data_IF_957892665659
#
_entry.id   IF_957892665659
#
_cell.length_a   1.000
_cell.length_b   1.000
_cell.length_c   1.000
_cell.angle_alpha   90.00
_cell.angle_beta   90.00
_cell.angle_gamma   90.00
#
_symmetry.space_group_name_H-M   'P 1'
#
loop_
_entity.id
_entity.type
_entity.pdbx_description
1 polymer ?
#
# COMPACT_ATOMS: atom_id res chain seq x y z
N UNK A 1 -32.37 -44.76 6.92
CA UNK A 1 -31.16 -44.65 7.17
C UNK A 1 -30.99 -43.51 8.87
N UNK A 2 -30.84 -44.01 9.74
CA UNK A 2 -30.35 -43.42 11.02
C UNK A 2 -29.51 -42.34 11.14
N UNK A 3 -29.70 -40.96 10.84
CA UNK A 3 -28.92 -39.83 10.56
C UNK A 3 -27.87 -39.91 12.27
N UNK A 4 -26.69 -40.49 11.72
CA UNK A 4 -25.63 -40.05 12.77
C UNK A 4 -25.80 -38.95 13.77
N UNK A 5 -25.28 -38.82 14.74
CA UNK A 5 -25.08 -37.65 15.47
C UNK A 5 -24.42 -36.36 14.89
N UNK A 6 -22.78 -36.72 14.52
CA UNK A 6 -22.16 -36.44 13.30
C UNK A 6 -22.47 -35.93 12.43
N UNK A 7 -23.67 -36.36 11.82
CA UNK A 7 -24.30 -35.42 10.36
C UNK A 7 -25.26 -33.67 11.57
N UNK A 8 -25.19 -33.45 11.83
CA UNK A 8 -25.82 -32.48 12.59
C UNK A 8 -25.23 -31.09 12.07
N UNK A 9 -25.46 -29.71 11.72
CA UNK A 9 -24.74 -28.71 12.50
C UNK A 9 -25.36 -28.38 13.75
N UNK A 10 -24.37 -28.54 14.39
CA UNK A 10 -24.49 -28.13 15.67
C UNK A 10 -24.62 -26.13 16.28
N UNK A 11 -24.21 -25.99 15.89
CA UNK A 11 -24.39 -24.38 15.83
C UNK A 11 -23.81 -23.90 14.30
N UNK A 12 -24.35 -22.44 14.35
CA UNK A 12 -23.34 -21.61 13.27
C UNK A 12 -23.14 -20.31 13.94
N UNK A 13 -22.01 -20.31 13.31
CA UNK A 13 -20.93 -18.76 14.08
C UNK A 13 -20.89 -17.45 12.73
N UNK A 14 -20.49 -16.47 13.24
CA UNK A 14 -20.58 -15.48 12.32
C UNK A 14 -19.10 -15.15 11.70
N UNK A 15 -18.04 -15.37 12.87
CA UNK A 15 -16.47 -15.15 13.13
C UNK A 15 -16.05 -16.20 12.66
N UNK A 16 -15.68 -16.52 11.05
CA UNK A 16 -14.57 -17.48 10.67
C UNK A 16 -13.00 -16.89 11.37
N UNK A 17 -12.83 -15.75 11.39
CA UNK A 17 -11.27 -15.18 11.86
C UNK A 17 -10.03 -16.53 12.95
N UNK A 18 -10.95 -16.60 13.59
CA UNK A 18 -10.12 -17.29 15.14
C UNK A 18 -10.58 -19.31 14.79
N UNK A 19 -11.46 -19.47 14.30
CA UNK A 19 -11.97 -20.84 14.29
C UNK A 19 -11.80 -21.20 13.27
N UNK A 20 -11.74 -20.52 11.81
CA UNK A 20 -11.64 -21.03 10.42
C UNK A 20 -13.75 -21.40 9.79
N UNK A 21 -13.59 -21.46 8.68
CA UNK A 21 -15.09 -22.01 8.26
C UNK A 21 -15.54 -23.13 8.88
N UNK A 22 -15.07 -24.07 9.45
CA UNK A 22 -15.54 -25.24 9.96
C UNK A 22 -15.18 -26.13 11.15
N UNK A 23 -15.89 -25.97 12.25
CA UNK A 23 -15.86 -26.44 13.68
C UNK A 23 -16.33 -28.07 13.43
N UNK A 24 -15.13 -28.76 14.35
CA UNK A 24 -16.08 -29.94 14.73
C UNK A 24 -16.00 -29.83 16.25
N UNK A 25 -16.44 -31.22 16.63
CA UNK A 25 -16.23 -31.91 18.04
C UNK A 25 -14.54 -32.26 18.26
N UNK A 26 -14.28 -32.36 19.67
CA UNK A 26 -12.86 -33.09 19.78
C UNK A 26 -13.56 -34.69 19.67
N UNK A 27 -14.16 -34.97 20.11
CA UNK A 27 -14.40 -36.35 20.76
C UNK A 27 -14.78 -37.03 19.35
N UNK A 28 -14.99 -36.07 17.89
CA UNK A 28 -15.07 -36.54 16.57
C UNK A 28 -14.21 -36.44 16.28
N UNK A 29 -13.33 -35.62 16.18
CA UNK A 29 -12.18 -35.26 15.49
C UNK A 29 -11.03 -36.23 16.10
N UNK A 30 -10.89 -36.78 17.15
CA UNK A 30 -9.70 -38.17 18.07
C UNK A 30 -10.50 -39.47 17.36
N UNK A 31 -11.58 -39.45 16.69
CA UNK A 31 -11.95 -40.88 16.17
C UNK A 31 -11.32 -41.03 14.74
N UNK A 32 -11.16 -39.89 14.03
CA UNK A 32 -10.55 -39.61 13.07
C UNK A 32 -8.83 -39.38 12.92
N UNK A 33 -8.42 -38.54 13.83
CA UNK A 33 -7.14 -38.24 14.11
C UNK A 33 -6.49 -38.67 15.71
N UNK A 34 -6.67 -39.53 16.24
CA UNK A 34 -5.84 -39.94 17.13
C UNK A 34 -4.72 -39.46 17.55
N UNK A 35 -4.24 -38.94 18.59
CA UNK A 35 -2.37 -38.27 18.58
C UNK A 35 -2.34 -37.44 18.14
N UNK A 36 -3.45 -36.30 17.13
CA UNK A 36 -3.25 -34.77 16.67
C UNK A 36 -2.71 -33.85 17.85
N UNK A 37 -1.51 -33.80 17.92
CA UNK A 37 -1.34 -32.31 19.14
C UNK A 37 -1.81 -31.30 18.67
N UNK A 38 -2.61 -30.76 19.49
CA UNK A 38 -3.50 -29.50 20.35
C UNK A 38 -2.41 -28.22 19.60
N UNK A 39 -2.88 -27.53 18.45
CA UNK A 39 -1.31 -26.05 18.61
C UNK A 39 -2.33 -25.28 18.91
N UNK A 40 -2.98 -25.20 18.89
CA UNK A 40 -3.93 -23.56 19.91
C UNK A 40 -4.76 -24.09 20.70
N UNK A 41 -5.12 -23.14 22.16
CA UNK A 41 -6.03 -23.55 22.64
C UNK A 41 -6.97 -22.04 22.68
N UNK A 42 -8.11 -21.77 23.13
CA UNK A 42 -8.52 -20.37 23.45
C UNK A 42 -9.79 -20.94 24.65
N UNK A 43 -9.13 -19.50 25.81
CA UNK A 43 -9.55 -19.71 27.12
C UNK A 43 -10.21 -18.38 27.00
N UNK A 44 -11.61 -19.07 28.06
CA UNK A 44 -12.71 -18.03 28.15
C UNK A 44 -12.61 -17.59 29.41
N UNK A 45 -12.28 -16.19 30.16
CA UNK A 45 -12.92 -16.26 31.40
C UNK A 45 -13.61 -16.01 31.68
N UNK A 46 -14.08 -17.03 33.17
CA UNK A 46 -15.70 -16.25 33.89
C UNK A 46 -16.24 -15.17 33.67
N UNK A 47 -17.35 -14.96 33.65
CA UNK A 47 -18.03 -13.76 33.60
C UNK A 47 -17.64 -13.13 34.75
N UNK A 48 -17.21 -11.95 34.75
CA UNK A 48 -16.59 -11.01 36.04
C UNK A 48 -15.66 -11.20 36.44
N UNK A 49 -14.66 -12.51 36.15
CA UNK A 49 -12.96 -12.45 36.65
C UNK A 49 -12.20 -11.19 35.83
N UNK A 50 -11.50 -11.12 36.60
CA UNK A 50 -10.40 -9.91 35.94
C UNK A 50 -9.50 -10.60 35.33
N UNK A 51 -8.99 -10.07 34.32
CA UNK A 51 -8.20 -10.55 33.29
C UNK A 51 -7.02 -10.49 33.37
N UNK A 52 -6.45 -9.72 34.39
CA UNK A 52 -5.14 -9.49 34.59
C UNK A 52 -4.79 -11.03 35.74
N UNK A 53 -5.60 -11.22 36.80
CA UNK A 53 -5.59 -12.45 37.75
C UNK A 53 -6.11 -13.73 37.21
N UNK A 54 -6.49 -14.24 36.18
CA UNK A 54 -7.10 -15.19 35.06
C UNK A 54 -5.95 -15.30 33.93
N UNK A 55 -5.43 -14.40 33.36
CA UNK A 55 -4.19 -14.48 32.96
C UNK A 55 -2.61 -15.20 33.77
N UNK A 56 -2.75 -14.68 34.70
CA UNK A 56 -1.52 -14.66 35.72
C UNK A 56 -1.68 -16.52 35.97
N UNK A 57 -3.04 -16.81 36.26
CA UNK A 57 -3.34 -18.55 36.59
C UNK A 57 -2.87 -19.49 35.03
N UNK A 58 -3.16 -18.85 33.85
CA UNK A 58 -3.00 -19.45 32.53
C UNK A 58 -1.32 -19.40 32.92
N UNK A 59 -1.23 -18.64 32.89
CA UNK A 59 0.58 -18.27 32.39
C UNK A 59 1.42 -19.35 33.32
N UNK A 60 0.50 -19.24 34.35
CA UNK A 60 1.57 -20.37 35.92
C UNK A 60 0.83 -21.98 35.10
N UNK A 61 0.15 -22.23 34.70
CA UNK A 61 -0.32 -23.73 33.99
C UNK A 61 1.25 -23.85 32.78
N UNK A 62 1.09 -22.78 32.01
CA UNK A 62 1.55 -22.59 30.67
C UNK A 62 3.30 -23.13 31.11
N UNK A 63 3.74 -22.57 32.29
CA UNK A 63 5.14 -22.05 32.49
C UNK A 63 5.95 -23.73 32.70
N UNK A 64 5.30 -24.64 32.59
CA UNK A 64 5.89 -25.72 32.44
C UNK A 64 5.82 -26.62 31.11
N UNK A 65 5.62 -25.83 29.84
CA UNK A 65 5.23 -25.97 28.93
C UNK A 65 6.07 -25.25 28.03
N UNK A 66 7.65 -24.85 28.01
CA UNK A 66 8.27 -23.70 26.78
C UNK A 66 7.88 -23.52 25.58
N UNK A 67 7.05 -23.93 25.10
CA UNK A 67 6.60 -24.59 23.70
C UNK A 67 5.41 -23.37 23.83
N UNK A 68 4.29 -23.49 24.68
CA UNK A 68 3.53 -22.37 24.90
C UNK A 68 3.26 -21.12 25.12
N UNK A 69 2.77 -20.41 24.40
CA UNK A 69 2.58 -18.67 24.56
C UNK A 69 1.84 -18.09 24.81
N UNK A 70 1.08 -17.84 25.70
CA UNK A 70 -0.26 -16.76 26.24
C UNK A 70 -0.08 -15.77 25.15
N UNK A 71 -0.98 -15.70 24.46
CA UNK A 71 -1.32 -14.43 23.76
C UNK A 71 -2.85 -13.46 24.22
N UNK A 72 -3.19 -12.72 24.66
CA UNK A 72 -4.03 -11.77 24.68
C UNK A 72 -4.96 -11.42 23.29
N UNK A 73 -5.95 -11.18 22.81
CA UNK A 73 -6.73 -10.83 21.97
C UNK A 73 -5.74 -9.40 21.05
N UNK A 74 -5.19 -8.59 22.20
CA UNK A 74 -4.67 -6.83 21.80
C UNK A 74 -3.31 -7.25 21.31
N UNK A 75 -2.53 -8.41 22.23
CA UNK A 75 -1.43 -8.77 21.60
C UNK A 75 -1.13 -9.51 20.39
N UNK A 76 -2.11 -10.37 19.73
CA UNK A 76 -2.43 -11.16 18.77
C UNK A 76 -2.43 -10.40 17.77
N UNK A 77 -3.76 -9.14 17.80
CA UNK A 77 -3.84 -8.16 16.99
C UNK A 77 -2.61 -7.39 16.85
N UNK A 78 -1.78 -6.88 17.48
CA UNK A 78 -0.75 -5.81 17.61
C UNK A 78 0.45 -6.90 17.03
N UNK A 79 0.64 -8.25 17.02
CA UNK A 79 1.82 -8.90 16.36
C UNK A 79 1.01 -9.20 15.13
N UNK A 80 0.08 -9.21 14.55
CA UNK A 80 -0.66 -9.10 13.18
C UNK A 80 -0.46 -7.70 12.45
N UNK A 81 -0.79 -6.75 13.17
CA UNK A 81 -0.53 -5.64 13.09
C UNK A 81 1.04 -5.24 12.66
N UNK A 82 1.51 -5.42 13.71
CA UNK A 82 3.47 -5.25 13.62
C UNK A 82 4.05 -6.35 11.73
N UNK A 83 3.76 -7.43 11.26
CA UNK A 83 3.67 -8.20 10.73
C UNK A 83 3.16 -6.95 8.71
N UNK A 84 2.10 -7.05 9.23
CA UNK A 84 1.41 -5.95 8.23
C UNK A 84 2.30 -4.57 7.89
N UNK A 85 2.66 -4.13 9.18
CA UNK A 85 3.69 -2.49 8.99
C UNK A 85 5.07 -2.66 8.33
N UNK A 86 5.62 -4.20 9.00
CA UNK A 86 7.25 -4.76 7.85
C UNK A 86 6.74 -4.71 6.72
N UNK A 87 5.69 -5.26 5.90
CA UNK A 87 5.43 -5.24 4.78
C UNK A 87 5.15 -4.21 4.07
N UNK A 88 4.31 -3.27 4.33
CA UNK A 88 4.10 -2.11 4.20
C UNK A 88 5.30 -1.40 4.14
N UNK A 89 6.05 -1.30 5.24
CA UNK A 89 7.54 -0.63 5.30
C UNK A 89 8.32 -0.91 4.35
N UNK A 90 8.38 -2.26 3.64
CA UNK A 90 8.70 -2.51 2.31
C UNK A 90 8.68 -2.27 1.38
N UNK A 91 7.10 -2.19 1.10
CA UNK A 91 6.21 -1.77 -0.26
C UNK A 91 6.59 -0.30 -0.21
N UNK A 92 6.74 0.61 1.37
CA UNK A 92 7.14 2.00 0.56
C UNK A 92 8.43 2.70 0.55
N UNK A 93 9.03 1.39 0.67
CA UNK A 93 10.35 1.71 -0.08
C UNK A 93 10.80 1.39 -1.17
N UNK A 94 9.96 0.39 -1.91
CA UNK A 94 10.66 0.16 -2.99
C UNK A 94 9.34 1.26 -3.48
N UNK A 95 8.22 1.88 -3.51
CA UNK A 95 7.35 3.02 -3.70
C UNK A 95 8.66 4.11 -3.85
N UNK A 96 9.27 4.62 -2.76
CA UNK A 96 9.96 5.30 -2.76
C UNK A 96 11.24 5.72 -3.96
N UNK A 97 12.04 3.93 -3.98
CA UNK A 97 13.00 3.93 -5.28
C UNK A 97 12.33 4.16 -6.38
N UNK A 98 10.48 3.51 -6.95
CA UNK A 98 10.25 3.86 -7.88
C UNK A 98 9.87 5.79 -8.25
N UNK A 99 9.22 6.45 -6.99
CA UNK A 99 9.29 7.42 -7.75
C UNK A 99 10.67 8.37 -8.07
N UNK A 100 11.52 7.98 -7.10
CA UNK A 100 12.99 8.62 -7.07
C UNK A 100 13.31 8.19 -8.75
N UNK A 101 13.20 7.26 -9.43
CA UNK A 101 13.59 6.59 -10.63
C UNK A 101 12.46 7.87 -11.62
N UNK A 102 11.18 8.00 -11.34
CA UNK A 102 10.01 8.86 -12.07
C UNK A 102 10.69 10.36 -12.18
N UNK A 103 11.39 10.21 -11.01
CA UNK A 103 11.55 12.39 -11.06
C UNK A 103 12.81 12.50 -11.98
N UNK A 104 13.67 10.90 -11.62
CA UNK A 104 14.90 11.07 -12.92
C UNK A 104 14.68 11.08 -14.22
N UNK A 105 13.67 10.15 -14.64
CA UNK A 105 13.19 10.01 -15.75
C UNK A 105 12.81 11.22 -16.48
N UNK A 106 11.30 12.41 -15.89
CA UNK A 106 10.68 13.53 -15.82
C UNK A 106 12.26 14.00 -16.02
N UNK A 107 12.94 14.87 -15.22
CA UNK A 107 14.13 15.41 -15.39
C UNK A 107 14.84 15.22 -17.12
N UNK A 108 15.07 13.75 -17.05
CA UNK A 108 15.69 13.61 -17.87
C UNK A 108 15.50 13.69 -19.43
N UNK A 109 13.54 13.46 -19.31
CA UNK A 109 12.84 14.40 -20.42
C UNK A 109 12.56 15.28 -20.98
N UNK A 110 12.95 15.91 -20.07
CA UNK A 110 12.43 17.56 -19.88
C UNK A 110 13.82 18.16 -20.16
N UNK A 111 15.23 17.96 -19.75
CA UNK A 111 16.47 18.38 -20.22
C UNK A 111 16.55 18.08 -21.66
N UNK A 112 16.23 16.84 -22.40
CA UNK A 112 15.95 16.51 -23.89
C UNK A 112 15.23 17.34 -25.29
N UNK A 113 14.22 17.77 -24.13
CA UNK A 113 13.32 18.68 -25.03
C UNK A 113 13.59 20.02 -24.90
N UNK A 114 14.46 20.32 -23.50
CA UNK A 114 14.70 21.56 -23.36
C UNK A 114 16.13 22.26 -24.41
N UNK A 115 16.95 20.85 -24.46
CA UNK A 115 18.51 20.88 -25.90
C UNK A 115 17.42 21.04 -27.09
N UNK A 116 16.68 20.20 -27.69
CA UNK A 116 15.93 19.98 -28.79
C UNK A 116 15.21 21.20 -29.20
N UNK A 117 14.50 21.46 -28.42
CA UNK A 117 13.74 23.35 -28.77
C UNK A 117 14.55 24.45 -28.56
N UNK A 118 15.81 24.21 -28.09
CA UNK A 118 17.18 25.23 -28.35
C UNK A 118 17.02 26.77 -28.93
N UNK A 119 16.85 27.05 -30.00
CA UNK A 119 16.35 27.86 -31.05
C UNK A 119 15.11 28.33 -30.69
N UNK A 120 13.79 27.60 -30.53
CA UNK A 120 12.83 27.95 -29.99
C UNK A 120 12.57 28.93 -29.23
N UNK A 121 12.91 28.78 -27.86
CA UNK A 121 13.58 29.30 -27.02
C UNK A 121 14.40 30.23 -26.54
N UNK A 122 15.11 30.56 -27.46
CA UNK A 122 16.16 31.82 -27.40
C UNK A 122 15.49 32.53 -28.83
N UNK A 123 14.62 31.86 -29.44
CA UNK A 123 14.04 33.29 -30.15
C UNK A 123 12.92 33.93 -29.09
N UNK A 124 12.32 33.13 -28.51
CA UNK A 124 11.06 33.57 -27.53
C UNK A 124 11.95 34.71 -26.64
N UNK A 125 12.87 34.53 -26.27
CA UNK A 125 13.93 34.92 -25.59
C UNK A 125 13.74 36.55 -25.92
N UNK A 126 14.51 36.55 -27.62
CA UNK A 126 14.76 37.63 -28.75
C UNK A 126 14.05 38.35 -28.88
N UNK A 127 12.38 38.00 -28.55
CA UNK A 127 11.41 38.33 -28.70
C UNK A 127 10.72 39.52 -27.33
N UNK A 128 11.40 38.78 -26.24
CA UNK A 128 11.89 39.66 -24.68
C UNK A 128 10.68 38.77 -23.68
N UNK A 129 10.86 37.52 -24.28
CA UNK A 129 10.53 36.47 -22.88
C UNK A 129 11.68 36.47 -22.10
N UNK A 130 11.17 36.94 -20.48
CA UNK A 130 11.96 37.04 -18.88
C UNK A 130 12.55 35.44 -19.19
N UNK A 131 13.85 35.42 -18.29
CA UNK A 131 13.97 34.14 -17.70
C UNK A 131 13.12 33.65 -16.90
N UNK A 132 12.49 34.75 -16.30
CA UNK A 132 11.29 34.15 -14.78
C UNK A 132 10.21 33.06 -15.69
N UNK A 133 9.56 34.19 -16.69
CA UNK A 133 8.47 32.96 -17.78
C UNK A 133 9.18 31.90 -18.44
N UNK A 134 10.31 32.02 -19.00
CA UNK A 134 10.55 30.67 -20.19
C UNK A 134 10.64 29.60 -18.79
N UNK A 135 10.97 30.20 -17.21
CA UNK A 135 11.10 28.85 -16.20
C UNK A 135 9.74 28.32 -15.51
N UNK A 136 9.10 29.75 -15.91
CA UNK A 136 7.33 28.93 -15.16
C UNK A 136 6.89 28.35 -16.62
N UNK A 137 7.16 28.97 -17.90
CA UNK A 137 6.72 27.45 -19.22
C UNK A 137 7.23 26.24 -18.86
N UNK A 138 8.38 25.95 -18.55
CA UNK A 138 9.22 24.10 -18.27
C UNK A 138 8.68 23.75 -17.23
N UNK A 139 8.05 24.57 -16.03
CA UNK A 139 7.93 24.16 -15.02
C UNK A 139 5.83 23.33 -15.12
N UNK A 140 5.49 24.25 -15.79
CA UNK A 140 4.39 23.68 -16.03
C UNK A 140 3.90 22.83 -17.11
N UNK A 141 4.72 22.63 -18.18
CA UNK A 141 4.87 21.54 -19.16
C UNK A 141 5.20 20.40 -18.02
N UNK A 142 6.54 20.23 -17.08
CA UNK A 142 6.22 19.04 -16.18
C UNK A 142 5.26 18.63 -15.50
N UNK A 143 4.47 19.84 -14.93
CA UNK A 143 3.26 19.23 -14.09
C UNK A 143 2.47 18.75 -14.83
N UNK A 144 1.97 19.20 -16.23
CA UNK A 144 0.85 18.34 -16.82
C UNK A 144 1.29 17.03 -17.05
N UNK A 145 2.59 16.55 -17.41
CA UNK A 145 2.77 15.13 -17.83
C UNK A 145 2.88 15.05 -16.73
N UNK A 146 3.20 15.22 -15.10
CA UNK A 146 3.20 14.11 -13.93
C UNK A 146 1.84 14.15 -13.23
N UNK A 147 1.05 14.53 -13.89
CA UNK A 147 -0.46 14.70 -13.36
C UNK A 147 -0.78 13.95 -14.64
N UNK A 148 -1.08 13.99 -15.93
CA UNK A 148 -1.14 12.49 -17.04
C UNK A 148 -0.63 11.83 -16.46
N UNK A 149 0.69 11.29 -15.97
CA UNK A 149 1.35 10.13 -15.30
C UNK A 149 0.39 9.74 -14.53
N UNK A 150 0.31 10.72 -13.77
CA UNK A 150 -0.48 10.25 -12.10
C UNK A 150 -2.15 10.11 -12.47
N UNK A 151 -2.88 10.03 -13.09
CA UNK A 151 -3.89 10.07 -14.17
C UNK A 151 -3.97 8.22 -14.54
N UNK A 152 -2.88 8.49 -14.89
CA UNK A 152 -2.82 6.91 -15.90
C UNK A 152 -2.93 5.86 -15.04
N UNK A 153 -1.82 6.57 -13.71
CA UNK A 153 -1.32 5.56 -12.61
C UNK A 153 -2.25 5.41 -11.76
N UNK A 154 -3.13 6.14 -11.45
CA UNK A 154 -4.49 6.10 -10.10
C UNK A 154 -5.54 5.60 -11.06
N UNK A 155 -5.65 5.40 -11.95
CA UNK A 155 -6.84 4.67 -13.18
C UNK A 155 -6.30 3.09 -13.30
N UNK A 156 -5.24 3.22 -13.48
CA UNK A 156 -4.26 1.65 -13.65
C UNK A 156 -4.36 0.85 -11.75
N UNK A 157 -4.20 1.63 -11.09
CA UNK A 157 -3.82 1.58 -9.58
C UNK A 157 -5.40 0.88 -9.41
N UNK A 158 -6.54 1.88 -9.70
CA UNK A 158 -8.12 1.56 -9.25
C UNK A 158 -8.29 -0.04 -10.10
N UNK A 159 -8.05 -0.16 -11.01
CA UNK A 159 -8.61 -1.21 -12.20
C UNK A 159 -8.22 -2.68 -11.70
N UNK A 160 -6.61 -2.22 -11.63
CA UNK A 160 -5.94 -3.85 -10.70
C UNK A 160 -6.41 -4.03 -9.40
N UNK A 161 -6.52 -2.70 -8.61
CA UNK A 161 -7.04 -3.12 -7.38
C UNK A 161 -8.40 -3.34 -6.98
N UNK A 162 -9.49 -3.46 -7.88
CA UNK A 162 -10.70 -4.00 -8.36
C UNK A 162 -10.34 -4.96 -8.71
N UNK A 163 -9.78 -5.69 -9.44
CA UNK A 163 -9.25 -6.62 -10.20
C UNK A 163 -8.96 -7.73 -9.17
N UNK A 164 -8.10 -7.44 -8.30
CA UNK A 164 -7.26 -8.23 -7.35
C UNK A 164 -8.76 -8.36 -6.29
N UNK A 165 -9.32 -7.60 -5.86
CA UNK A 165 -10.72 -7.69 -4.78
C UNK A 165 -11.14 -8.96 -5.32
N UNK A 166 -11.84 -8.63 -6.86
CA UNK A 166 -12.91 -10.12 -7.44
C UNK A 166 -11.68 -11.12 -7.16
N UNK A 167 -11.23 -11.17 -7.48
CA UNK A 167 -10.10 -12.42 -7.32
C UNK A 167 -9.98 -13.53 -6.04
N UNK A 168 -10.50 -12.31 -4.98
CA UNK A 168 -10.80 -12.76 -3.73
C UNK A 168 -12.16 -13.69 -3.35
N UNK A 169 -11.90 -14.46 -2.64
CA UNK A 169 -13.68 -15.22 -2.17
C UNK A 169 -14.55 -14.01 -1.60
N UNK A 170 -15.57 -14.02 -1.53
CA UNK A 170 -16.73 -12.98 -1.16
C UNK A 170 -16.55 -13.25 0.41
N UNK A 171 -15.86 -14.06 1.28
CA UNK A 171 -16.18 -14.61 2.18
C UNK A 171 -14.94 -13.72 3.08
N UNK A 172 -13.88 -13.42 2.34
CA UNK A 172 -12.75 -12.25 3.20
C UNK A 172 -12.88 -10.66 2.98
N UNK A 173 -13.99 -10.46 2.17
CA UNK A 173 -14.43 -9.32 1.80
C UNK A 173 -15.52 -8.74 2.03
N UNK A 174 -16.04 -8.45 2.82
CA UNK A 174 -17.62 -7.66 3.23
C UNK A 174 -17.57 -6.33 2.17
N UNK A 175 -16.64 -5.69 2.54
CA UNK A 175 -16.89 -3.79 2.04
C UNK A 175 -16.01 -3.57 1.48
N UNK A 176 -16.08 -3.36 -0.36
CA UNK A 176 -15.11 -2.48 -1.09
C UNK A 176 -15.30 -0.83 -0.82
N UNK A 177 -14.15 -0.15 -0.21
CA UNK A 177 -14.21 1.28 -0.50
C UNK A 177 -13.32 1.92 -1.46
N UNK A 178 -13.55 2.57 -1.97
CA UNK A 178 -12.62 3.56 -2.55
C UNK A 178 -12.35 5.30 -2.37
N UNK A 179 -10.73 5.14 -1.61
CA UNK A 179 -10.42 6.55 -0.82
C UNK A 179 -10.31 7.47 -1.92
N UNK A 180 -11.68 7.81 -2.29
CA UNK A 180 -11.04 9.17 -3.43
C UNK A 180 -10.23 10.10 -2.60
N UNK A 181 -10.57 10.14 -1.56
CA UNK A 181 -9.56 11.77 -0.85
C UNK A 181 -7.73 10.93 -1.01
N UNK A 182 -7.85 9.89 -0.71
CA UNK A 182 -6.50 9.50 -1.33
C UNK A 182 -6.18 9.79 -2.40
N UNK A 183 -6.76 9.27 -3.56
CA UNK A 183 -6.44 9.44 -5.02
C UNK A 183 -6.21 10.71 -5.09
N UNK A 184 -7.06 11.46 -4.92
CA UNK A 184 -6.66 13.29 -5.00
C UNK A 184 -5.48 13.63 -4.53
N UNK A 185 -4.77 12.88 -3.39
CA UNK A 185 -3.73 13.52 -2.73
C UNK A 185 -2.60 13.20 -3.90
N UNK A 186 -2.94 11.86 -4.20
CA UNK A 186 -1.75 11.54 -4.95
C UNK A 186 -1.69 12.13 -6.64
N UNK A 187 -3.05 12.45 -6.72
CA UNK A 187 -2.25 13.31 -8.25
C UNK A 187 -1.71 14.69 -7.50
N UNK A 188 -2.01 15.18 -6.71
CA UNK A 188 -1.71 16.48 -6.01
C UNK A 188 -0.01 16.05 -5.91
N UNK A 189 0.32 15.48 -5.33
CA UNK A 189 1.75 15.03 -4.85
C UNK A 189 1.94 14.60 -5.90
N UNK A 190 1.84 14.07 -7.47
CA UNK A 190 2.67 13.81 -8.63
C UNK A 190 3.24 15.44 -8.99
N UNK A 191 2.19 15.85 -9.21
CA UNK A 191 2.13 17.66 -9.96
C UNK A 191 3.48 18.57 -9.11
N UNK A 192 3.31 17.72 -7.38
CA UNK A 192 4.58 18.60 -6.89
C UNK A 192 5.91 18.23 -7.41
N UNK A 193 5.96 16.56 -7.63
CA UNK A 193 7.35 15.91 -7.73
C UNK A 193 7.11 16.15 -9.14
N UNK A 194 6.77 16.14 -10.01
CA UNK A 194 6.76 17.62 -11.66
C UNK A 194 7.28 18.26 -11.46
N UNK A 195 6.68 19.37 -10.46
CA UNK A 195 7.44 20.54 -10.56
C UNK A 195 8.80 20.40 -9.97
N UNK A 196 9.28 19.49 -8.84
CA UNK A 196 10.33 19.36 -8.70
C UNK A 196 11.80 18.77 -9.70
N UNK A 197 11.12 17.79 -10.22
CA UNK A 197 11.89 16.80 -11.50
C UNK A 197 12.21 18.32 -12.49
N UNK A 198 11.49 19.41 -12.88
CA UNK A 198 11.47 20.51 -13.36
C UNK A 198 12.73 21.88 -12.85
N UNK A 199 12.84 21.52 -11.61
CA UNK A 199 13.76 22.70 -11.71
C UNK A 199 15.41 22.57 -11.97
N UNK A 200 15.49 22.04 -12.27
CA UNK A 200 17.00 21.68 -13.07
C UNK A 200 17.00 21.95 -14.44
N UNK A 201 16.04 21.44 -14.80
CA UNK A 201 16.03 21.78 -16.58
C UNK A 201 15.32 23.06 -16.63
N UNK A 202 14.40 23.44 -15.77
CA UNK A 202 13.85 24.92 -16.03
C UNK A 202 15.08 26.15 -15.97
N UNK A 203 16.07 25.87 -14.71
CA UNK A 203 17.18 26.64 -14.91
C UNK A 203 18.25 26.76 -15.60
N UNK A 204 18.37 25.49 -16.90
CA UNK A 204 19.39 25.33 -17.45
C UNK A 204 18.63 26.12 -19.09
N UNK A 205 17.81 25.90 -19.09
CA UNK A 205 17.02 26.51 -19.94
C UNK A 205 17.01 28.50 -19.55
N UNK A 206 16.15 28.52 -18.68
CA UNK A 206 16.56 30.13 -18.53
C UNK A 206 18.28 30.64 -18.49
N UNK A 207 19.28 29.71 -18.62
CA UNK A 207 20.56 30.33 -18.43
C UNK A 207 21.18 30.00 -20.00
N UNK A 208 20.72 30.10 -20.91
CA UNK A 208 20.73 29.64 -22.35
C UNK A 208 21.42 30.91 -23.24
N UNK A 209 22.28 30.62 -23.41
CA UNK A 209 22.99 32.37 -24.42
C UNK A 209 21.88 32.60 -25.96
N UNK A 210 21.47 33.87 -25.78
CA UNK A 210 20.63 33.83 -27.33
C UNK A 210 21.50 33.86 -28.09
N UNK A 211 22.95 34.37 -28.15
CA UNK A 211 22.85 34.06 -29.48
C UNK A 211 23.93 33.24 -29.68
N UNK A 212 24.20 32.12 -29.22
CA UNK A 212 24.88 30.76 -29.33
C UNK A 212 23.59 29.98 -30.05
N UNK A 213 22.40 30.08 -28.91
CA UNK A 213 20.77 29.50 -29.81
C UNK A 213 20.82 29.88 -31.06
N UNK A 214 21.06 30.92 -31.35
CA UNK A 214 20.66 31.23 -33.05
C UNK A 214 21.57 31.00 -33.85
N UNK A 215 23.19 30.84 -33.29
CA UNK A 215 24.06 30.86 -34.28
C UNK A 215 24.47 29.08 -34.83
N UNK A 216 23.92 28.30 -33.47
CA UNK A 216 24.23 26.96 -33.94
C UNK A 216 23.46 26.28 -35.47
N UNK A 217 24.17 26.51 -36.82
CA UNK A 217 23.63 25.79 -38.20
C UNK A 217 24.19 24.02 -37.82
#
# INVERSE_FOLDING_TARGET
PTRRSSDLVGAVFDDSTMMGNWVIDNDAFDRFLPRSPDNSMSVAYAAGADPTSARAVVEAVTDDYPQASVNDSNQLRARLEGRLDQILSIITVFLGLSLFIAVLGITNTMALSVYERTRELGLLRAIGMTRRQLRRMVRWEAVIIALFGGLLGVGMGVLFGLAAIAAIPETFVDIVSIPYSSLLGYLVVSGLFGMLAAILPARRAARLNILDAISQE
#
